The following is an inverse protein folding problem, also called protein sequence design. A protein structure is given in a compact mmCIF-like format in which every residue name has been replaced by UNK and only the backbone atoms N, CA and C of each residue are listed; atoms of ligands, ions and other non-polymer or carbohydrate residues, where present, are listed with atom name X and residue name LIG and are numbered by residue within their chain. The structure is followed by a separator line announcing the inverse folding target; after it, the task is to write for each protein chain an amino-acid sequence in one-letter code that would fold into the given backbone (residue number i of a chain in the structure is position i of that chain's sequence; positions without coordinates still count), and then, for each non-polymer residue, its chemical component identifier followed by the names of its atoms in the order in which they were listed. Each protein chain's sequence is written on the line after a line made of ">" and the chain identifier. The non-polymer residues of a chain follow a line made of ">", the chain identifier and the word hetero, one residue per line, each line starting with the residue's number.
data_IF_758716951576
#
_entry.id   IF_758716951576
#
_cell.length_a   1.000
_cell.length_b   1.000
_cell.length_c   1.000
_cell.angle_alpha   90.00
_cell.angle_beta   90.00
_cell.angle_gamma   90.00
#
_symmetry.space_group_name_H-M   'P 1'
#
loop_
_entity.id
_entity.type
_entity.pdbx_description
1 polymer ?
#
# COMPACT_ATOMS: atom_id res chain seq x y z
N UNK A 1 -1.22 8.11 72.97
CA UNK A 1 -1.71 7.85 71.67
C UNK A 1 -0.65 8.00 70.63
N UNK A 2 -0.42 7.43 69.91
CA UNK A 2 0.89 6.93 68.66
C UNK A 2 -0.09 7.25 67.59
N UNK A 3 0.01 8.32 66.92
CA UNK A 3 -0.56 8.72 65.37
C UNK A 3 0.69 8.06 64.62
N UNK A 4 0.61 7.21 63.72
CA UNK A 4 1.25 6.59 62.47
C UNK A 4 1.01 6.90 61.39
N UNK A 5 1.41 8.04 60.40
CA UNK A 5 1.44 8.78 59.61
C UNK A 5 2.11 7.70 58.08
N UNK A 6 1.45 7.00 57.61
CA UNK A 6 1.82 5.93 56.46
C UNK A 6 1.91 6.85 55.06
N UNK A 7 3.13 7.69 54.89
CA UNK A 7 2.78 7.83 53.90
C UNK A 7 2.81 6.68 52.28
N UNK A 8 1.70 6.73 51.63
CA UNK A 8 1.73 6.13 50.33
C UNK A 8 2.46 6.18 49.42
N UNK A 9 3.42 5.50 49.08
CA UNK A 9 4.34 5.68 47.71
C UNK A 9 3.21 5.54 46.30
N UNK A 10 2.79 6.70 46.01
CA UNK A 10 2.02 6.92 44.78
C UNK A 10 2.52 6.44 43.76
N UNK A 11 3.01 5.57 42.80
CA UNK A 11 3.68 4.95 42.11
C UNK A 11 3.03 5.28 40.53
N UNK A 12 3.47 6.67 40.07
CA UNK A 12 2.90 7.49 39.04
C UNK A 12 3.25 6.22 37.89
N UNK A 13 2.85 5.71 37.82
CA UNK A 13 2.93 5.07 36.28
C UNK A 13 2.65 5.74 34.80
N UNK A 14 3.76 6.72 34.53
CA UNK A 14 4.23 7.06 33.28
C UNK A 14 3.93 6.07 32.51
N UNK A 15 2.49 5.63 31.65
CA UNK A 15 2.38 5.31 30.17
C UNK A 15 3.78 5.97 28.93
N UNK A 16 4.13 5.06 28.90
CA UNK A 16 4.90 5.65 27.93
C UNK A 16 4.25 5.44 26.68
N UNK A 17 3.92 6.84 25.97
CA UNK A 17 3.35 6.61 24.62
C UNK A 17 4.35 6.13 23.85
N UNK A 18 4.38 5.54 22.99
CA UNK A 18 5.81 5.10 22.39
C UNK A 18 5.25 5.95 20.87
N UNK A 19 6.12 7.43 20.52
CA UNK A 19 5.82 7.95 19.28
C UNK A 19 5.30 6.90 18.33
N UNK A 20 4.64 6.95 18.00
CA UNK A 20 4.16 6.26 16.19
C UNK A 20 4.99 7.02 15.43
N UNK A 21 6.20 6.27 14.75
CA UNK A 21 7.56 7.14 14.07
C UNK A 21 6.60 7.05 12.58
N UNK A 22 6.39 8.00 11.93
CA UNK A 22 6.47 8.50 10.70
C UNK A 22 7.12 7.28 9.39
N UNK A 23 7.06 6.99 8.80
CA UNK A 23 8.12 6.34 7.86
C UNK A 23 8.45 7.82 6.85
N UNK A 24 9.60 7.43 6.85
CA UNK A 24 10.30 8.40 5.46
C UNK A 24 10.21 8.03 4.42
N UNK A 25 10.22 8.93 3.38
CA UNK A 25 10.29 9.32 2.22
C UNK A 25 11.54 8.25 1.81
N UNK A 26 12.36 8.33 2.21
CA UNK A 26 13.59 7.19 1.94
C UNK A 26 12.79 5.79 2.37
N UNK A 27 12.40 5.30 3.81
CA UNK A 27 11.95 3.82 3.88
C UNK A 27 10.44 4.07 2.79
N UNK A 28 9.87 4.48 2.16
CA UNK A 28 8.88 4.24 1.05
C UNK A 28 9.62 4.30 -0.21
N UNK A 29 10.41 5.17 -0.61
CA UNK A 29 10.78 4.65 -1.79
C UNK A 29 12.18 3.39 -2.06
N UNK A 30 12.55 3.23 -1.09
CA UNK A 30 13.37 1.78 -0.56
C UNK A 30 11.96 1.01 -0.68
N UNK A 31 11.07 0.71 -0.06
CA UNK A 31 9.91 -0.52 -0.76
C UNK A 31 9.49 -0.61 -2.00
N UNK A 32 8.96 1.00 -2.74
CA UNK A 32 9.08 0.64 -4.38
C UNK A 32 10.02 0.17 -4.97
N UNK A 33 11.08 0.45 -4.86
CA UNK A 33 12.47 0.28 -5.72
C UNK A 33 12.30 -1.65 -5.25
N UNK A 34 12.10 -2.13 -3.92
CA UNK A 34 12.35 -3.73 -3.81
C UNK A 34 11.40 -4.27 -5.08
N UNK A 35 9.81 -3.56 -4.97
CA UNK A 35 8.90 -4.29 -5.67
C UNK A 35 9.20 -4.75 -6.85
N UNK A 36 9.96 -3.07 -7.57
CA UNK A 36 10.33 -2.95 -8.82
C UNK A 36 11.17 -4.34 -9.49
N UNK A 37 12.07 -4.16 -8.36
CA UNK A 37 13.63 -5.21 -8.30
C UNK A 37 12.84 -6.69 -8.30
N UNK A 38 12.20 -7.06 -7.65
CA UNK A 38 11.20 -8.36 -7.78
C UNK A 38 10.18 -8.61 -8.85
N UNK A 39 9.82 -7.71 -9.59
CA UNK A 39 9.65 -7.83 -11.14
C UNK A 39 10.93 -8.23 -11.92
N UNK A 40 11.78 -7.22 -11.87
CA UNK A 40 12.88 -7.16 -12.66
C UNK A 40 13.77 -8.92 -12.81
N UNK A 41 13.59 -9.26 -11.56
CA UNK A 41 14.82 -10.78 -11.26
C UNK A 41 14.08 -11.97 -11.82
N UNK A 42 12.67 -11.89 -11.79
CA UNK A 42 12.06 -13.38 -12.05
C UNK A 42 11.31 -13.02 -13.71
N UNK A 43 12.31 -12.75 -14.12
CA UNK A 43 12.52 -12.80 -15.73
C UNK A 43 12.30 -14.16 -16.41
N UNK A 44 12.52 -15.33 -15.73
CA UNK A 44 12.65 -16.82 -15.91
C UNK A 44 11.41 -17.48 -15.20
N UNK A 45 10.17 -16.75 -14.46
CA UNK A 45 9.29 -17.33 -14.14
C UNK A 45 8.16 -16.61 -14.52
N UNK A 46 6.98 -17.24 -15.34
CA UNK A 46 5.94 -16.65 -15.72
C UNK A 46 4.86 -15.79 -14.01
N UNK A 47 5.22 -14.51 -14.07
CA UNK A 47 4.51 -13.65 -13.39
C UNK A 47 3.12 -14.85 -12.67
N UNK A 48 2.85 -15.08 -12.18
CA UNK A 48 1.10 -15.16 -12.04
C UNK A 48 0.38 -14.37 -11.07
N UNK A 49 -0.62 -14.12 -11.01
CA UNK A 49 -1.24 -12.54 -10.12
C UNK A 49 -0.61 -12.82 -8.91
N UNK A 50 -0.29 -11.77 -8.62
CA UNK A 50 -0.13 -11.41 -6.96
C UNK A 50 1.72 -11.08 -6.64
N UNK A 51 2.19 -12.51 -7.70
CA UNK A 51 3.80 -12.87 -7.23
C UNK A 51 4.65 -11.84 -7.19
N UNK A 52 4.43 -11.10 -8.48
CA UNK A 52 5.43 -10.07 -9.10
C UNK A 52 5.50 -8.17 -8.59
N UNK A 53 5.98 -8.39 -7.23
CA UNK A 53 6.04 -6.64 -6.87
C UNK A 53 4.89 -5.90 -6.82
N UNK A 54 3.60 -6.32 -6.87
CA UNK A 54 2.73 -5.98 -6.88
C UNK A 54 1.73 -5.68 -5.44
N UNK A 55 1.42 -4.38 -5.37
CA UNK A 55 0.82 -4.04 -4.18
C UNK A 55 -0.90 -4.09 -4.36
N UNK A 56 -1.74 -4.47 -3.27
CA UNK A 56 -3.06 -4.93 -3.58
C UNK A 56 -3.42 -4.15 -2.41
N UNK A 57 -4.82 -3.75 -2.62
CA UNK A 57 -5.72 -3.38 -1.44
C UNK A 57 -7.37 -3.42 -2.11
N UNK A 58 -7.78 -4.47 -0.93
CA UNK A 58 -9.17 -4.78 -1.15
C UNK A 58 -10.33 -3.42 -1.85
N UNK A 59 -10.91 -3.79 -2.58
CA UNK A 59 -11.76 -3.11 -3.14
C UNK A 59 -13.56 -3.74 -2.78
N UNK A 60 -14.17 -3.99 -1.72
CA UNK A 60 -15.41 -5.22 -2.23
C UNK A 60 -16.14 -3.88 -1.86
N UNK A 61 -17.09 -3.80 -2.17
CA UNK A 61 -18.19 -2.93 -2.02
C UNK A 61 -17.70 -1.06 -2.35
N UNK A 62 -16.74 -0.96 -3.77
CA UNK A 62 -15.81 -0.05 -3.27
C UNK A 62 -15.39 1.07 -2.76
N UNK A 63 -15.05 0.09 -1.50
CA UNK A 63 -13.77 0.78 -0.45
C UNK A 63 -12.62 1.17 -0.64
N UNK A 64 -12.11 0.50 -1.71
CA UNK A 64 -10.79 1.80 -2.24
C UNK A 64 -11.29 3.43 -2.48
N UNK A 65 -12.25 3.51 -3.15
CA UNK A 65 -12.77 4.61 -3.53
C UNK A 65 -13.70 5.59 -2.19
N UNK A 66 -14.44 4.76 -1.41
CA UNK A 66 -15.09 5.47 -0.64
C UNK A 66 -14.44 5.92 0.67
N UNK A 67 -13.11 4.90 0.85
CA UNK A 67 -12.47 5.34 2.14
C UNK A 67 -11.58 6.41 2.24
N UNK A 68 -11.05 7.08 3.30
CA UNK A 68 -10.18 7.94 3.72
C UNK A 68 -8.87 7.20 3.76
N UNK A 69 -8.89 5.93 4.05
CA UNK A 69 -7.71 5.04 4.98
C UNK A 69 -7.63 4.14 3.70
N UNK A 70 -6.07 3.60 3.00
CA UNK A 70 -6.10 2.54 2.51
C UNK A 70 -5.24 1.62 2.65
N UNK A 71 -5.15 0.18 2.54
CA UNK A 71 -3.84 -0.59 2.94
C UNK A 71 -3.64 -0.98 1.78
N UNK A 72 -2.37 -0.77 1.70
CA UNK A 72 -1.86 -2.08 0.12
C UNK A 72 -1.21 -3.17 0.81
N UNK A 73 -0.72 -3.95 0.28
CA UNK A 73 -0.25 -5.52 0.65
C UNK A 73 0.52 -5.76 -0.59
N UNK A 74 2.12 -5.48 -0.43
CA UNK A 74 2.60 -6.46 -1.33
C UNK A 74 3.13 -8.34 -1.17
N UNK A 75 2.23 -8.81 -0.74
CA UNK A 75 2.39 -10.45 -0.30
C UNK A 75 1.36 -11.17 -0.84
N UNK A 76 1.54 -11.84 -2.06
CA UNK A 76 0.49 -13.00 -2.66
C UNK A 76 -0.21 -13.57 -1.50
N UNK A 77 0.56 -14.30 -0.27
CA UNK A 77 -0.33 -14.90 0.25
C UNK A 77 -1.46 -14.07 1.28
N UNK A 78 -1.16 -12.76 1.74
CA UNK A 78 -2.41 -11.93 2.22
C UNK A 78 -3.45 -11.94 1.26
N UNK A 79 -3.48 -11.64 -0.03
CA UNK A 79 -4.26 -11.42 -1.00
C UNK A 79 -4.72 -12.80 -1.45
N UNK A 80 -4.16 -14.05 -1.53
CA UNK A 80 -5.01 -15.24 -1.73
C UNK A 80 -5.42 -15.09 -1.18
N UNK A 81 -5.52 -15.83 0.88
CA UNK A 81 -6.37 -16.03 1.59
C UNK A 81 -7.13 -15.52 1.91
N UNK A 82 -7.32 -13.94 1.90
CA UNK A 82 -8.54 -13.55 1.99
C UNK A 82 -9.58 -13.22 1.21
N UNK A 83 -10.66 -13.40 1.52
CA UNK A 83 -11.81 -13.39 0.77
C UNK A 83 -12.40 -11.90 0.14
N UNK A 84 -12.05 -11.11 1.24
CA UNK A 84 -12.06 -9.33 1.22
C UNK A 84 -11.35 -8.93 -0.10
N UNK A 85 -10.08 -9.69 -0.83
CA UNK A 85 -9.65 -9.76 -1.85
C UNK A 85 -10.08 -10.05 -2.98
N UNK A 86 -11.31 -10.74 -2.81
CA UNK A 86 -12.03 -11.01 -4.16
C UNK A 86 -11.93 -9.79 -5.21
N UNK A 87 -12.53 -8.93 -5.27
CA UNK A 87 -12.45 -7.47 -5.94
C UNK A 87 -11.19 -7.00 -5.29
N UNK A 88 -10.41 -6.45 -6.00
CA UNK A 88 -9.54 -5.58 -5.72
C UNK A 88 -8.92 -4.47 -6.42
N UNK A 89 -8.34 -3.63 -5.80
CA UNK A 89 -7.48 -2.64 -6.75
C UNK A 89 -6.14 -3.06 -6.79
N UNK A 90 -4.62 -2.85 -8.04
CA UNK A 90 -4.08 -3.37 -7.52
C UNK A 90 -2.82 -2.30 -8.39
N UNK A 91 -1.99 -2.17 -7.77
CA UNK A 91 -0.71 -0.88 -8.55
C UNK A 91 0.71 -2.03 -8.68
N UNK A 92 0.87 -2.35 -9.80
CA UNK A 92 2.20 -2.64 -10.52
C UNK A 92 2.85 -1.67 -10.99
N UNK A 93 4.10 -1.49 -10.15
CA UNK A 93 5.28 -0.54 -10.31
C UNK A 93 6.33 -1.26 -11.50
N UNK A 94 6.51 -0.46 -12.28
CA UNK A 94 7.37 -0.95 -13.18
C UNK A 94 8.35 -1.02 -13.62
N UNK A 95 8.88 1.07 -13.68
CA UNK A 95 10.15 1.17 -13.19
C UNK A 95 10.30 2.74 -12.27
N UNK A 96 10.84 3.02 -12.15
CA UNK A 96 11.35 4.48 -11.29
C UNK A 96 10.06 5.33 -12.18
N UNK A 97 9.59 6.29 -11.09
CA UNK A 97 8.41 6.96 -10.87
C UNK A 97 7.22 6.50 -11.84
N UNK A 98 7.15 5.02 -12.87
CA UNK A 98 5.42 4.76 -13.68
C UNK A 98 5.16 3.31 -12.74
N UNK A 99 3.94 3.43 -12.73
CA UNK A 99 3.22 2.36 -12.37
C UNK A 99 2.29 2.18 -12.84
N UNK A 100 1.12 0.73 -12.93
CA UNK A 100 -0.13 0.41 -13.54
C UNK A 100 -0.85 0.43 -12.22
N UNK A 101 -2.27 1.05 -12.79
CA UNK A 101 -3.52 0.64 -11.50
C UNK A 101 -4.45 -0.31 -12.35
N UNK A 102 -5.36 -1.73 -11.69
CA UNK A 102 -5.74 -2.18 -12.33
C UNK A 102 -6.71 -2.35 -11.36
N UNK A 103 -8.10 -3.08 -11.77
CA UNK A 103 -8.67 -3.49 -10.93
C UNK A 103 -8.88 -5.35 -11.26
N UNK A 104 -9.03 -6.33 -10.04
CA UNK A 104 -9.56 -7.74 -10.86
C UNK A 104 -9.83 -8.38 -9.20
N UNK A 105 -10.27 -9.01 -10.65
CA UNK A 105 -11.55 -10.22 -9.44
C UNK A 105 -10.69 -11.41 -9.56
N UNK A 106 -10.62 -12.20 -8.66
CA UNK A 106 -10.07 -13.17 -8.36
C UNK A 106 -11.32 -14.40 -7.57
N UNK A 107 -11.84 -14.21 -7.84
CA UNK A 107 -13.03 -14.95 -7.36
C UNK A 107 -13.98 -15.39 -8.13
N UNK A 108 -13.90 -14.54 -9.34
CA UNK A 108 -14.94 -15.47 -10.99
C UNK A 108 -13.58 -16.23 -11.26
N UNK A 109 -13.78 -17.17 -12.13
CA UNK A 109 -13.32 -18.24 -12.71
C UNK A 109 -13.72 -18.38 -14.25
N UNK A 110 -13.03 -17.63 -15.26
CA UNK A 110 -11.35 -17.70 -15.05
C UNK A 110 -11.14 -15.88 -14.22
N UNK A 111 -10.38 -16.01 -13.44
CA UNK A 111 -9.78 -14.48 -12.74
C UNK A 111 -9.76 -13.39 -13.76
N UNK A 112 -10.36 -12.57 -13.34
CA UNK A 112 -10.21 -11.04 -14.29
C UNK A 112 -9.77 -10.00 -13.98
N UNK A 113 -9.00 -9.32 -14.92
CA UNK A 113 -8.36 -7.75 -14.69
C UNK A 113 -8.39 -7.15 -15.69
N UNK A 114 -8.92 -5.61 -15.24
CA UNK A 114 -9.37 -4.90 -16.12
C UNK A 114 -7.99 -3.43 -15.58
N UNK A 115 -7.53 -2.86 -17.01
CA UNK A 115 -7.02 -2.12 -16.57
C UNK A 115 -7.58 -0.59 -15.86
N UNK A 116 -7.34 0.16 -15.30
CA UNK A 116 -7.48 1.64 -14.93
C UNK A 116 -6.41 2.44 -15.62
N UNK A 117 -6.42 2.48 -16.78
CA UNK A 117 -5.94 3.82 -17.21
C UNK A 117 -6.60 4.91 -16.14
N UNK A 118 -6.47 6.13 -15.99
CA UNK A 118 -6.84 7.34 -15.80
C UNK A 118 -7.49 8.26 -16.45
N UNK A 119 -9.15 7.39 -16.74
CA UNK A 119 -10.30 8.02 -17.11
C UNK A 119 -9.72 7.75 -19.17
N UNK A 120 -10.88 7.10 -19.47
CA UNK A 120 -11.33 6.88 -20.79
C UNK A 120 -10.24 5.66 -21.45
N UNK A 121 -10.57 4.04 -21.48
CA UNK A 121 -10.99 3.70 -23.19
C UNK A 121 -11.97 2.86 -22.65
N UNK A 122 -13.06 2.48 -23.36
CA UNK A 122 -13.88 1.86 -23.72
C UNK A 122 -13.46 0.90 -24.54
N UNK A 123 -12.87 0.14 -24.70
CA UNK A 123 -12.57 -1.28 -25.96
C UNK A 123 -11.93 -1.69 -25.72
N UNK A 124 -11.93 -3.14 -26.98
CA UNK A 124 -10.76 -4.43 -26.47
C UNK A 124 -9.56 -3.91 -26.98
N UNK A 125 -9.22 -2.92 -27.31
CA UNK A 125 -7.58 -2.45 -27.32
C UNK A 125 -7.17 -1.87 -26.39
N UNK A 126 -7.21 -2.12 -25.26
CA UNK A 126 -6.67 -0.91 -23.89
C UNK A 126 -5.72 -0.84 -23.94
N UNK A 127 -5.09 -0.08 -24.39
CA UNK A 127 -3.67 0.62 -24.09
C UNK A 127 -2.65 1.00 -23.02
N UNK A 128 -2.22 -0.08 -22.48
CA UNK A 128 -1.57 0.61 -21.17
C UNK A 128 -0.99 1.96 -20.86
N UNK A 129 -2.33 2.34 -20.48
CA UNK A 129 -1.42 4.02 -20.14
C UNK A 129 -1.18 4.30 -18.80
N UNK A 130 0.21 4.33 -18.82
CA UNK A 130 1.28 4.51 -17.60
C UNK A 130 0.86 5.44 -16.84
N UNK A 131 0.66 4.77 -15.56
CA UNK A 131 0.31 6.24 -14.26
C UNK A 131 1.84 6.58 -13.86
N UNK A 132 1.83 7.86 -13.26
CA UNK A 132 3.13 8.13 -12.73
C UNK A 132 3.14 8.60 -11.42
N UNK A 133 3.96 8.31 -10.66
CA UNK A 133 3.75 8.55 -9.21
C UNK A 133 5.22 9.46 -8.91
N UNK A 134 5.32 10.20 -7.51
CA UNK A 134 6.20 10.71 -7.07
C UNK A 134 6.29 10.81 -5.52
N UNK A 135 7.34 10.38 -4.75
CA UNK A 135 6.91 10.33 -3.33
C UNK A 135 7.53 11.57 -2.95
N UNK A 136 7.05 12.17 -2.48
CA UNK A 136 7.21 13.66 -1.69
C UNK A 136 7.17 14.05 -0.24
N UNK A 137 8.11 14.43 0.32
CA UNK A 137 8.23 14.98 1.86
C UNK A 137 8.00 16.55 1.99
N UNK A 138 6.80 16.27 2.97
CA UNK A 138 6.05 17.91 3.26
C UNK A 138 5.87 17.66 4.94
N UNK A 139 6.22 18.42 5.60
CA UNK A 139 5.98 18.77 6.97
C UNK A 139 6.72 17.15 7.87
N UNK A 140 7.84 16.55 7.23
CA UNK A 140 8.81 15.53 7.38
C UNK A 140 7.46 13.92 7.54
N UNK A 141 6.85 14.44 7.02
CA UNK A 141 5.44 13.04 6.41
C UNK A 141 5.67 12.86 4.88
N UNK A 142 5.84 11.52 4.38
CA UNK A 142 5.99 11.58 3.58
C UNK A 142 4.53 11.55 2.78
N UNK A 143 4.47 11.05 1.50
CA UNK A 143 3.10 11.62 0.43
C UNK A 143 3.41 10.82 -0.80
N UNK A 144 2.51 9.83 -1.13
CA UNK A 144 2.48 9.57 -2.80
C UNK A 144 1.79 10.57 -3.69
N UNK A 145 2.43 10.92 -4.59
CA UNK A 145 1.19 11.74 -5.47
C UNK A 145 0.93 10.84 -6.66
N UNK A 146 0.09 10.63 -7.39
CA UNK A 146 -0.31 10.20 -8.44
C UNK A 146 -0.50 10.84 -9.40
N UNK A 147 -0.43 11.07 -11.15
CA UNK A 147 -0.78 11.48 -12.17
C UNK A 147 -0.93 10.81 -13.11
N UNK A 148 -1.72 11.46 -14.15
CA UNK A 148 -2.54 11.01 -15.17
C UNK A 148 -2.21 11.36 -16.10
N UNK A 149 -1.51 11.79 -16.99
CA UNK A 149 -1.13 12.92 -18.33
C UNK A 149 -0.35 14.12 -17.44
N UNK A 150 0.44 14.36 -16.33
CA UNK A 150 1.09 14.94 -15.81
C UNK A 150 -0.06 15.73 -14.83
N UNK A 151 -1.14 15.55 -14.82
CA UNK A 151 -2.16 15.91 -14.11
C UNK A 151 -1.86 15.17 -12.60
N UNK A 152 -2.49 16.27 -11.63
CA UNK A 152 -2.33 15.31 -10.33
C UNK A 152 -3.59 14.68 -10.28
N UNK A 153 -3.48 12.91 -9.91
CA UNK A 153 -4.88 12.76 -9.87
C UNK A 153 -5.43 11.99 -8.37
N UNK A 154 -4.37 11.52 -7.51
CA UNK A 154 -4.07 11.49 -5.97
C UNK A 154 -3.09 11.91 -5.25
N UNK A 155 -3.80 11.89 -3.81
CA UNK A 155 -2.60 12.39 -3.04
C UNK A 155 -2.64 11.64 -2.04
N UNK A 156 -1.89 10.54 -1.49
CA UNK A 156 -2.07 9.98 -0.12
C UNK A 156 -0.69 10.25 1.11
N UNK A 157 -1.14 10.83 1.72
CA UNK A 157 -0.40 11.16 3.08
C UNK A 157 -0.10 9.08 3.50
N UNK A 158 1.30 8.90 3.59
CA UNK A 158 2.00 7.78 4.34
C UNK A 158 1.87 7.35 5.59
N UNK A 159 1.10 7.21 6.72
CA UNK A 159 1.07 7.30 8.00
C UNK A 159 1.12 5.97 8.64
N UNK A 160 1.91 4.96 7.58
CA UNK A 160 2.27 3.56 8.11
C UNK A 160 2.81 2.77 7.25
N UNK A 161 4.07 2.39 7.38
CA UNK A 161 5.06 1.22 6.83
C UNK A 161 5.21 0.29 8.00
N UNK A 162 4.48 -0.90 7.38
CA UNK A 162 4.72 -2.30 8.50
C UNK A 162 5.34 -3.04 7.59
N UNK A 163 6.95 -3.63 7.89
CA UNK A 163 7.26 -4.97 7.33
C UNK A 163 6.49 -5.97 8.31
N UNK A 164 6.13 -7.27 7.02
CA UNK A 164 5.21 -8.02 7.92
C UNK A 164 6.03 -9.50 7.57
N UNK A 165 6.45 -10.26 8.91
CA UNK A 165 7.50 -11.71 8.79
C UNK A 165 6.46 -12.20 8.52
N UNK A 166 6.01 -12.84 7.25
CA UNK A 166 5.03 -13.97 7.17
C UNK A 166 5.81 -15.47 6.11
N UNK A 167 6.09 -16.33 6.50
CA UNK A 167 6.05 -17.36 5.96
C UNK A 167 7.79 -18.21 5.65
N UNK A 168 7.83 -18.98 5.45
CA UNK A 168 9.38 -19.94 5.61
C UNK A 168 10.00 -19.44 4.01
N UNK A 169 9.92 -18.85 3.44
CA UNK A 169 10.96 -18.68 2.31
C UNK A 169 11.93 -17.68 2.38
N UNK A 170 11.98 -16.73 3.24
CA UNK A 170 12.16 -15.46 3.43
C UNK A 170 12.31 -13.95 2.75
N UNK A 171 10.81 -13.92 1.99
CA UNK A 171 10.82 -13.08 1.25
C UNK A 171 10.21 -11.86 2.33
N UNK A 172 10.52 -10.73 1.93
CA UNK A 172 10.17 -9.76 2.63
C UNK A 172 8.84 -8.84 2.33
N UNK A 173 8.03 -9.27 3.54
CA UNK A 173 6.58 -8.55 2.57
C UNK A 173 6.48 -7.25 3.97
N UNK A 174 5.63 -6.51 3.00
CA UNK A 174 4.70 -5.00 3.83
C UNK A 174 4.00 -4.50 4.16
N UNK A 175 3.29 -3.61 4.02
CA UNK A 175 2.14 -3.24 4.72
C UNK A 175 2.38 -1.71 4.56
N UNK A 176 1.41 -1.37 3.60
CA UNK A 176 1.24 0.70 3.53
C UNK A 176 0.03 0.90 3.72
N UNK A 177 -0.04 2.10 4.74
CA UNK A 177 -1.39 2.26 5.29
C UNK A 177 -1.39 4.13 4.50
N UNK A 178 -2.17 4.13 3.86
CA UNK A 178 -2.18 5.66 3.03
C UNK A 178 -3.32 5.91 3.55
N UNK A 179 -3.33 7.63 3.92
CA UNK A 179 -4.82 8.48 3.96
C UNK A 179 -4.95 9.45 2.40
N UNK A 180 -5.81 9.14 2.00
CA UNK A 180 -6.34 9.51 0.66
C UNK A 180 -6.61 11.28 0.88
N UNK A 181 -5.74 12.26 0.46
CA UNK A 181 -5.81 13.69 0.42
C UNK A 181 -6.84 14.12 -0.44
N UNK A 182 -7.81 14.69 0.26
CA UNK A 182 -9.05 15.73 -0.82
C UNK A 182 -8.35 16.67 -1.14
N UNK A 183 -8.61 17.01 -2.85
CA UNK A 183 -8.52 17.74 -3.66
C UNK A 183 -9.02 18.80 -3.13
N UNK A 184 -8.00 20.69 -2.98
CA UNK A 184 -9.37 21.33 -2.28
C UNK A 184 -9.15 22.21 -3.26
#
# INVERSE_FOLDING_TARGET
>A
MKLIITFGLISSHCFAFGQIKLPTKQEVEKVIKLAISQKMTDKNISCSYGQCGEWWTANSDSIFYKSDIIKFYNSSNIVYSNPTFCTSVVWDFDKKDVFYSSEANMCQEPPTRSLKAGAFLSGNDAVKIPNRYKVLLKNNQAYIVTYVDQVVYETFKVIELRKTTQSNLGDESFVLTLVRQKQS
#
